data_IF_888899324695
#
_entry.id   IF_888899324695
#
_cell.length_a   1.000
_cell.length_b   1.000
_cell.length_c   1.000
_cell.angle_alpha   90.00
_cell.angle_beta   90.00
_cell.angle_gamma   90.00
#
_symmetry.space_group_name_H-M   'P 1'
#
loop_
_entity.id
_entity.type
_entity.pdbx_description
1 polymer ?
#
# COMPACT_ATOMS: atom_id res chain seq x y z
N UNK A 1 -25.04 -23.73 -30.21
CA UNK A 1 -25.51 -22.23 -29.57
C UNK A 1 -24.03 -21.92 -28.88
N UNK A 2 -23.47 -21.01 -29.32
CA UNK A 2 -22.26 -20.94 -28.92
C UNK A 2 -22.01 -20.66 -27.17
N UNK A 3 -21.19 -20.83 -26.48
CA UNK A 3 -20.81 -20.79 -25.19
C UNK A 3 -19.79 -19.16 -25.26
N UNK A 4 -19.70 -18.38 -24.68
CA UNK A 4 -19.42 -17.05 -24.53
C UNK A 4 -18.40 -17.65 -23.55
N UNK A 5 -16.47 -17.30 -24.01
CA UNK A 5 -15.61 -17.34 -23.12
C UNK A 5 -15.57 -16.08 -22.56
N UNK A 6 -15.74 -15.75 -21.11
CA UNK A 6 -15.33 -14.21 -20.78
C UNK A 6 -13.78 -14.23 -20.54
N UNK A 7 -13.32 -13.45 -21.43
CA UNK A 7 -11.87 -13.47 -20.79
C UNK A 7 -10.67 -12.93 -22.41
N UNK A 8 -11.07 -12.79 -23.01
CA UNK A 8 -9.69 -12.35 -23.99
C UNK A 8 -9.84 -10.60 -24.53
N UNK A 9 -8.81 -10.35 -23.79
CA UNK A 9 -8.85 -8.86 -24.65
C UNK A 9 -8.40 -8.76 -26.15
N UNK A 10 -9.33 -7.00 -26.31
CA UNK A 10 -8.95 -7.14 -27.79
C UNK A 10 -8.03 -6.90 -28.09
N UNK A 11 -6.80 -6.43 -27.79
CA UNK A 11 -5.34 -6.55 -27.59
C UNK A 11 -4.71 -7.14 -28.06
N UNK A 12 -5.19 -8.76 -27.83
CA UNK A 12 -5.00 -10.34 -28.44
C UNK A 12 -4.55 -10.23 -29.97
N UNK A 13 -5.48 -9.48 -30.58
CA UNK A 13 -5.82 -9.31 -32.13
C UNK A 13 -4.74 -8.17 -33.06
N UNK A 14 -3.68 -7.26 -32.10
CA UNK A 14 -2.97 -6.48 -32.70
C UNK A 14 -1.38 -6.86 -32.39
N UNK A 15 -0.91 -7.72 -31.44
CA UNK A 15 0.61 -8.08 -31.25
C UNK A 15 0.67 -9.32 -32.30
N UNK A 16 0.91 -8.94 -33.21
CA UNK A 16 1.84 -9.74 -34.46
C UNK A 16 2.62 -8.82 -35.41
N UNK A 17 3.35 -8.15 -35.14
CA UNK A 17 4.70 -7.70 -35.75
C UNK A 17 5.67 -7.64 -34.39
N UNK A 18 6.39 -8.36 -34.48
CA UNK A 18 7.76 -8.75 -33.95
C UNK A 18 8.46 -7.05 -33.85
N UNK A 19 9.02 -6.36 -33.32
CA UNK A 19 9.36 -5.05 -32.78
C UNK A 19 10.78 -5.93 -34.15
N UNK A 20 11.28 -4.91 -34.57
CA UNK A 20 12.60 -5.37 -35.18
C UNK A 20 13.65 -5.55 -34.76
N UNK A 21 13.81 -5.79 -33.59
CA UNK A 21 15.03 -5.52 -32.80
C UNK A 21 15.10 -7.44 -32.31
N UNK A 22 13.61 -7.82 -32.22
CA UNK A 22 13.42 -9.24 -31.62
C UNK A 22 13.65 -10.43 -32.91
N UNK A 23 13.58 -9.66 -34.05
CA UNK A 23 13.27 -10.58 -35.21
C UNK A 23 14.84 -10.87 -35.57
N UNK A 24 15.80 -9.59 -35.09
CA UNK A 24 17.57 -9.54 -35.39
C UNK A 24 18.17 -10.51 -34.47
N UNK A 25 17.16 -10.84 -33.18
CA UNK A 25 18.54 -11.50 -32.03
C UNK A 25 17.70 -13.24 -32.30
N UNK A 26 16.04 -13.19 -32.81
CA UNK A 26 16.11 -14.71 -33.09
C UNK A 26 16.79 -15.56 -33.33
N UNK A 27 17.31 -15.07 -34.60
CA UNK A 27 18.23 -16.38 -35.51
C UNK A 27 18.76 -17.53 -35.30
N UNK A 28 18.58 -17.80 -33.52
CA UNK A 28 19.52 -18.96 -33.36
C UNK A 28 19.06 -19.52 -32.15
N UNK A 29 17.98 -19.23 -31.73
CA UNK A 29 17.35 -19.93 -30.85
C UNK A 29 16.36 -20.69 -30.58
N UNK A 30 15.84 -22.22 -30.39
CA UNK A 30 14.86 -22.85 -30.61
C UNK A 30 13.71 -22.68 -29.58
N UNK A 31 11.88 -22.08 -29.96
CA UNK A 31 11.78 -21.85 -29.62
C UNK A 31 10.79 -22.48 -28.22
N UNK A 32 10.87 -22.25 -27.04
CA UNK A 32 10.95 -22.27 -25.81
C UNK A 32 8.77 -21.91 -25.77
N UNK A 33 7.69 -22.52 -25.41
CA UNK A 33 6.96 -22.13 -25.27
C UNK A 33 7.04 -20.69 -24.27
N UNK A 34 6.24 -19.47 -24.55
CA UNK A 34 6.28 -19.01 -23.94
C UNK A 34 4.92 -18.62 -22.76
N UNK A 35 5.75 -18.22 -21.82
CA UNK A 35 4.29 -17.81 -20.68
C UNK A 35 3.44 -16.88 -21.61
N UNK A 36 2.13 -16.83 -21.05
CA UNK A 36 0.90 -15.94 -21.21
C UNK A 36 1.63 -14.86 -21.33
N UNK A 37 2.29 -13.84 -22.10
CA UNK A 37 2.25 -12.59 -22.11
C UNK A 37 1.43 -11.76 -21.64
N UNK A 38 0.77 -11.43 -19.98
CA UNK A 38 -0.42 -10.75 -19.70
C UNK A 38 -0.08 -9.31 -20.45
N UNK A 39 -1.27 -8.86 -21.42
CA UNK A 39 -0.98 -7.77 -21.86
C UNK A 39 -0.75 -6.18 -21.18
N UNK A 40 -0.20 -5.19 -21.42
CA UNK A 40 -0.28 -4.18 -20.56
C UNK A 40 -1.34 -3.59 -19.72
N UNK A 41 -2.29 -3.75 -21.39
CA UNK A 41 -3.70 -2.77 -20.87
C UNK A 41 -4.43 -3.70 -19.60
N UNK A 42 -4.01 -5.11 -19.26
CA UNK A 42 -4.60 -5.91 -18.30
C UNK A 42 -3.87 -5.12 -16.68
N UNK A 43 -2.86 -4.61 -16.88
CA UNK A 43 -2.21 -4.27 -15.68
C UNK A 43 -2.73 -2.76 -15.02
N UNK A 44 -3.16 -1.80 -16.15
CA UNK A 44 -3.56 -0.88 -15.88
C UNK A 44 -4.60 -0.77 -15.80
N UNK A 45 -5.87 -1.77 -15.35
CA UNK A 45 -7.12 -1.89 -15.73
C UNK A 45 -7.59 -1.18 -13.97
N UNK A 46 -8.60 -0.30 -13.95
CA UNK A 46 -9.07 -0.05 -12.68
C UNK A 46 -9.71 -1.16 -11.61
N UNK A 47 -9.42 -1.54 -10.65
CA UNK A 47 -10.63 -2.34 -9.44
C UNK A 47 -10.65 -1.66 -8.45
N UNK A 48 -11.86 -2.16 -8.29
CA UNK A 48 -12.41 -2.03 -6.83
C UNK A 48 -12.49 -3.68 -5.79
N UNK A 49 -12.61 -2.95 -4.60
CA UNK A 49 -12.92 -4.82 -3.03
C UNK A 49 -14.21 -5.19 -3.63
N UNK A 50 -14.07 -6.15 -3.63
CA UNK A 50 -14.89 -7.36 -3.71
C UNK A 50 -15.98 -7.00 -2.65
N UNK A 51 -15.56 -7.26 -1.56
CA UNK A 51 -16.60 -6.87 -0.10
C UNK A 51 -15.93 -5.18 0.28
N UNK A 52 -16.19 -3.93 -0.15
CA UNK A 52 -15.51 -3.16 0.65
C UNK A 52 -15.74 -2.70 1.82
N UNK A 53 -17.16 -2.75 2.47
CA UNK A 53 -17.52 -2.43 3.90
C UNK A 53 -16.43 -3.64 4.45
N UNK A 54 -16.93 -4.79 4.40
CA UNK A 54 -15.82 -5.69 5.39
C UNK A 54 -14.97 -5.05 5.33
N UNK A 55 -14.02 -5.01 4.13
CA UNK A 55 -12.10 -4.55 4.03
C UNK A 55 -12.04 -3.30 4.49
N UNK A 56 -12.80 -2.93 4.35
CA UNK A 56 -12.24 -1.01 4.65
C UNK A 56 -12.75 -0.74 6.17
N UNK A 57 -13.40 -1.78 6.72
CA UNK A 57 -13.82 -2.00 8.30
C UNK A 57 -12.45 -2.01 9.08
N UNK A 58 -12.09 -3.45 8.24
CA UNK A 58 -10.71 -4.26 8.94
C UNK A 58 -9.36 -3.29 8.69
N UNK A 59 -9.67 -2.19 7.97
CA UNK A 59 -8.44 -1.52 7.54
C UNK A 59 -8.73 0.16 8.58
N UNK A 60 -9.88 0.16 9.20
CA UNK A 60 -10.17 1.33 9.89
C UNK A 60 -9.98 1.10 11.06
N UNK A 61 -10.40 -0.45 11.58
CA UNK A 61 -9.61 -0.98 13.23
C UNK A 61 -7.95 -1.23 13.25
N UNK A 62 -7.48 -1.30 11.96
CA UNK A 62 -6.17 -1.05 11.92
C UNK A 62 -5.48 0.15 12.40
N UNK A 63 -5.82 1.33 11.14
CA UNK A 63 -5.83 2.92 11.75
C UNK A 63 -6.11 2.49 13.87
N UNK A 64 -7.26 2.54 13.82
CA UNK A 64 -7.45 2.79 15.27
C UNK A 64 -6.16 1.83 16.11
N UNK A 65 -5.78 0.64 15.73
CA UNK A 65 -4.70 -0.07 16.71
C UNK A 65 -3.54 1.14 16.47
N UNK A 66 -3.50 1.27 15.21
CA UNK A 66 -1.96 2.33 14.79
C UNK A 66 -1.99 3.54 15.76
N UNK A 67 -3.19 4.63 15.95
CA UNK A 67 -3.68 4.88 16.57
C UNK A 67 -3.70 5.10 18.79
N UNK A 68 -3.78 3.99 19.08
CA UNK A 68 -3.84 3.51 20.04
C UNK A 68 -2.17 3.19 20.45
N UNK A 69 -1.27 2.43 19.75
CA UNK A 69 -0.11 2.48 19.91
C UNK A 69 1.10 3.44 20.10
N UNK A 70 0.29 4.79 19.09
CA UNK A 70 0.84 5.96 19.18
C UNK A 70 0.97 6.96 20.38
N UNK A 71 0.16 6.68 20.84
CA UNK A 71 -0.48 7.10 22.04
C UNK A 71 -0.08 6.41 23.43
N UNK A 72 0.01 4.72 23.39
CA UNK A 72 0.45 4.22 24.48
C UNK A 72 2.50 4.49 24.25
N UNK A 73 2.97 4.82 23.48
CA UNK A 73 4.80 5.03 23.58
C UNK A 73 5.08 6.08 24.13
N UNK A 74 5.47 6.24 24.79
CA UNK A 74 6.40 7.33 26.18
C UNK A 74 7.10 8.41 25.57
N UNK A 75 7.61 8.03 24.45
CA UNK A 75 8.67 8.47 23.46
C UNK A 75 7.99 9.81 22.37
N UNK A 76 6.80 8.74 21.88
CA UNK A 76 6.23 9.55 20.80
C UNK A 76 5.77 10.79 21.92
N UNK A 77 4.63 10.63 22.67
CA UNK A 77 4.27 11.03 23.26
C UNK A 77 5.14 12.70 24.05
N UNK A 78 5.84 12.38 24.08
CA UNK A 78 6.82 13.53 24.57
C UNK A 78 7.71 14.43 23.52
N UNK A 79 7.30 14.24 21.90
CA UNK A 79 8.27 15.11 20.98
C UNK A 79 7.18 16.12 20.72
N UNK A 80 7.87 17.46 20.42
CA UNK A 80 6.61 18.39 19.82
C UNK A 80 5.46 18.21 18.94
N UNK A 81 4.50 18.46 19.13
CA UNK A 81 3.12 18.74 18.04
C UNK A 81 3.26 18.52 16.61
N UNK A 82 4.24 19.46 16.08
CA UNK A 82 4.78 19.60 14.93
C UNK A 82 5.42 18.48 14.41
N UNK A 83 6.57 17.76 14.89
CA UNK A 83 7.35 16.80 14.87
C UNK A 83 6.61 15.60 14.61
N UNK A 84 5.51 15.38 15.80
CA UNK A 84 4.92 13.70 15.74
C UNK A 84 3.91 14.12 14.48
N UNK A 85 3.27 15.35 14.21
CA UNK A 85 2.50 15.76 12.89
C UNK A 85 3.13 15.79 11.23
N UNK A 86 4.52 15.77 11.51
CA UNK A 86 5.31 15.15 10.66
C UNK A 86 5.80 13.68 10.32
N UNK A 87 5.86 13.46 11.21
CA UNK A 87 6.22 11.40 11.75
C UNK A 87 5.15 11.06 10.99
N UNK A 88 4.14 11.48 11.22
CA UNK A 88 3.16 10.63 10.93
C UNK A 88 2.56 10.98 9.44
N UNK A 89 2.51 12.30 8.77
CA UNK A 89 2.62 12.67 7.60
C UNK A 89 3.59 11.57 6.81
N UNK A 90 4.65 11.14 7.65
CA UNK A 90 5.82 10.84 6.18
C UNK A 90 5.46 9.43 6.85
N UNK A 91 5.05 8.52 7.47
CA UNK A 91 5.08 7.31 8.59
C UNK A 91 3.80 6.55 8.23
N UNK A 92 2.64 6.99 8.08
CA UNK A 92 1.37 6.10 8.30
C UNK A 92 1.13 5.15 7.47
N UNK A 93 1.39 5.39 6.04
CA UNK A 93 1.13 4.59 4.79
C UNK A 93 2.39 2.93 5.81
N UNK A 94 3.19 3.44 5.73
CA UNK A 94 4.04 1.93 6.42
C UNK A 94 3.62 1.19 7.32
N UNK A 95 2.84 2.23 8.23
CA UNK A 95 2.62 2.00 9.96
C UNK A 95 1.23 0.80 9.33
N UNK A 96 0.31 1.97 8.50
CA UNK A 96 -0.60 0.91 8.46
C UNK A 96 -0.65 -0.31 7.53
N UNK A 97 0.47 -0.46 6.65
CA UNK A 97 0.84 -1.75 6.42
C UNK A 97 1.06 -2.92 6.94
N UNK A 98 2.15 -1.93 8.17
CA UNK A 98 2.31 -3.26 9.21
C UNK A 98 1.25 -3.67 9.90
N UNK A 99 0.09 -2.20 10.29
CA UNK A 99 -1.09 -2.85 10.59
C UNK A 99 -1.49 -4.01 10.00
N UNK A 100 -2.19 -4.03 8.80
CA UNK A 100 -2.60 -4.83 7.73
C UNK A 100 -1.78 -6.35 7.88
N UNK A 101 -0.19 -6.40 7.88
CA UNK A 101 -0.10 -7.28 7.61
C UNK A 101 -0.22 -8.69 9.34
N UNK A 102 -0.27 -7.73 10.40
CA UNK A 102 -0.31 -7.99 11.88
C UNK A 102 -1.50 -8.83 12.08
N UNK A 103 -2.84 -7.91 10.86
CA UNK A 103 -3.94 -8.30 11.51
C UNK A 103 -3.93 -9.47 10.36
N UNK A 104 -2.78 -9.82 9.52
CA UNK A 104 -3.87 -11.51 8.61
C UNK A 104 -4.86 -10.25 7.58
N UNK A 105 -5.04 -8.90 7.30
CA UNK A 105 -5.98 -8.57 6.46
C UNK A 105 -5.71 -9.12 5.20
N UNK A 106 -6.78 -9.70 4.68
CA UNK A 106 -6.51 -9.97 3.18
C UNK A 106 -7.97 -9.56 2.32
N UNK A 107 -7.75 -9.58 1.17
CA UNK A 107 -8.88 -8.79 0.47
C UNK A 107 -8.70 -8.75 -0.95
N UNK A 108 -9.72 -9.33 -1.74
CA UNK A 108 -10.24 -9.22 -3.06
C UNK A 108 -10.95 -8.51 -3.75
N UNK A 109 -9.99 -8.47 -4.97
CA UNK A 109 -9.99 -7.09 -5.95
C UNK A 109 -10.90 -7.61 -7.14
N UNK A 110 -12.11 -7.35 -7.68
CA UNK A 110 -12.68 -7.13 -9.03
C UNK A 110 -12.42 -6.37 -9.99
N UNK A 111 -12.44 -5.89 -11.24
CA UNK A 111 -12.50 -5.62 -12.35
C UNK A 111 -13.36 -4.19 -12.25
N UNK A 112 -13.31 -2.55 -12.33
CA UNK A 112 -14.13 -1.54 -11.97
C UNK A 112 -15.15 -1.48 -13.17
N UNK A 113 -16.19 -1.76 -13.38
CA UNK A 113 -17.08 -1.49 -14.20
C UNK A 113 -16.56 0.25 -15.12
N UNK A 114 -16.19 -0.28 -16.18
CA UNK A 114 -16.13 1.27 -16.74
C UNK A 114 -17.31 1.64 -17.52
N UNK A 115 -17.54 2.99 -17.05
CA UNK A 115 -18.67 3.36 -16.96
C UNK A 115 -18.65 3.61 -18.68
N UNK A 116 -19.48 3.19 -19.74
CA UNK A 116 -19.86 3.33 -20.95
C UNK A 116 -19.66 5.14 -21.55
N UNK A 117 -18.97 5.16 -22.54
CA UNK A 117 -19.19 6.64 -22.98
C UNK A 117 -20.38 7.24 -22.91
N UNK A 118 -21.35 6.22 -23.56
CA UNK A 118 -22.48 7.20 -23.49
C UNK A 118 -23.22 7.35 -22.43
N UNK A 119 -22.84 6.96 -20.97
CA UNK A 119 -23.71 6.93 -19.82
C UNK A 119 -22.87 8.05 -19.53
N UNK A 120 -21.35 8.42 -19.44
CA UNK A 120 -20.66 9.58 -19.26
C UNK A 120 -21.59 10.61 -19.85
N UNK A 121 -21.77 10.87 -21.17
CA UNK A 121 -22.10 11.74 -22.13
C UNK A 121 -23.89 11.96 -21.50
N UNK A 122 -24.44 10.83 -21.50
CA UNK A 122 -25.87 11.01 -21.03
C UNK A 122 -26.51 11.28 -19.52
N UNK A 123 -25.24 11.48 -18.49
CA UNK A 123 -25.24 11.48 -17.01
C UNK A 123 -24.60 13.03 -17.17
N UNK A 124 -23.53 13.71 -18.16
CA UNK A 124 -23.45 14.68 -18.01
C UNK A 124 -24.19 15.96 -18.26
N UNK A 125 -24.97 16.27 -17.84
CA UNK A 125 -26.10 17.49 -18.16
C UNK A 125 -25.05 19.25 -17.81
N UNK A 126 -25.09 19.53 -18.57
CA UNK A 126 -23.98 21.19 -18.35
C UNK A 126 -24.90 22.05 -17.66
N UNK A 127 -25.03 22.28 -16.28
CA UNK A 127 -25.31 23.46 -15.76
C UNK A 127 -24.79 23.23 -13.71
N UNK A 128 -24.70 24.15 -13.81
CA UNK A 128 -23.89 24.74 -12.47
C UNK A 128 -24.44 24.28 -11.32
N UNK A 129 -24.10 24.34 -10.26
CA UNK A 129 -24.08 24.79 -9.09
C UNK A 129 -25.01 23.55 -7.98
N UNK A 130 -24.37 23.00 -6.96
CA UNK A 130 -24.57 22.32 -6.01
C UNK A 130 -24.26 21.51 -5.52
N UNK A 131 -23.30 20.86 -4.58
CA UNK A 131 -23.43 19.44 -3.72
C UNK A 131 -22.99 18.22 -3.78
N UNK A 132 -22.32 17.68 -4.67
CA UNK A 132 -20.97 16.34 -3.92
C UNK A 132 -20.19 16.27 -5.58
N UNK A 133 -19.26 16.48 -4.90
CA UNK A 133 -18.31 16.82 -6.20
C UNK A 133 -17.89 15.28 -6.41
N UNK A 134 -18.31 14.81 -8.02
CA UNK A 134 -18.09 13.94 -7.89
C UNK A 134 -16.44 14.43 -9.47
N UNK A 135 -15.97 14.90 -8.61
CA UNK A 135 -13.93 15.36 -9.42
C UNK A 135 -14.06 14.41 -10.79
N UNK A 136 -14.07 14.95 -11.87
CA UNK A 136 -14.00 14.07 -12.61
C UNK A 136 -12.91 13.27 -12.87
N UNK A 137 -12.28 12.00 -13.03
CA UNK A 137 -11.14 11.76 -13.32
C UNK A 137 -9.23 11.77 -12.35
N UNK A 138 -9.91 11.33 -11.11
CA UNK A 138 -9.08 10.70 -9.99
C UNK A 138 -8.51 9.36 -10.71
N UNK A 139 -7.41 9.05 -10.75
CA UNK A 139 -7.23 7.54 -11.04
C UNK A 139 -7.51 7.04 -10.19
N UNK A 140 -8.34 5.55 -10.60
CA UNK A 140 -8.60 4.58 -9.90
C UNK A 140 -7.41 4.19 -9.63
N UNK A 141 -7.72 2.66 -8.03
CA UNK A 141 -6.46 1.51 -8.14
C UNK A 141 -6.17 0.75 -9.55
N UNK A 142 -5.37 0.86 -9.86
CA UNK A 142 -4.60 -0.17 -10.96
C UNK A 142 -4.21 -1.60 -10.29
N UNK A 143 -4.93 -3.11 -11.52
CA UNK A 143 -4.87 -4.44 -11.15
C UNK A 143 -3.25 -4.38 -10.85
N UNK A 144 -2.38 -3.79 -11.22
CA UNK A 144 -0.81 -4.09 -11.42
C UNK A 144 -0.61 -3.49 -9.83
N UNK A 145 -1.07 -2.45 -9.48
CA UNK A 145 -0.37 -1.84 -7.88
C UNK A 145 -1.09 -2.60 -6.85
N UNK A 146 -2.45 -3.00 -7.27
CA UNK A 146 -2.84 -3.78 -6.01
C UNK A 146 -2.53 -5.33 -5.56
N UNK A 147 -1.87 -5.46 -6.83
CA UNK A 147 -1.18 -7.23 -6.90
C UNK A 147 -0.03 -6.81 -6.53
N UNK A 148 0.82 -5.90 -6.64
CA UNK A 148 1.90 -5.73 -6.15
C UNK A 148 1.97 -5.70 -4.70
N UNK A 149 0.66 -4.76 -4.17
CA UNK A 149 0.96 -4.27 -2.68
C UNK A 149 0.31 -5.86 -1.97
N UNK A 150 -0.70 -6.73 -2.74
CA UNK A 150 -1.09 -8.06 -2.17
C UNK A 150 0.18 -9.24 -2.08
N UNK A 151 1.16 -9.55 -2.98
CA UNK A 151 2.52 -9.83 -2.66
C UNK A 151 3.58 -9.21 -2.08
N UNK A 152 3.29 -7.89 -1.40
CA UNK A 152 4.20 -7.23 -0.84
C UNK A 152 3.42 -8.20 1.01
N UNK A 153 2.57 -8.06 1.04
CA UNK A 153 1.47 -8.65 2.31
C UNK A 153 1.63 -9.96 2.25
N UNK A 154 1.66 -11.05 1.49
CA UNK A 154 2.32 -12.21 1.35
C UNK A 154 3.44 -12.44 1.91
N UNK A 155 4.78 -11.96 1.15
CA UNK A 155 6.07 -11.60 1.42
C UNK A 155 6.19 -11.34 3.09
N UNK A 156 5.63 -10.63 3.59
CA UNK A 156 5.76 -9.71 5.33
C UNK A 156 5.08 -11.15 5.95
N UNK A 157 3.66 -11.75 5.24
CA UNK A 157 3.41 -12.78 6.20
C UNK A 157 4.21 -13.91 6.68
N UNK A 158 4.90 -14.14 5.35
CA UNK A 158 5.88 -15.40 5.29
C UNK A 158 7.48 -15.40 6.10
N UNK A 159 7.37 -14.02 6.99
CA UNK A 159 8.50 -13.80 7.88
C UNK A 159 8.07 -14.09 8.90
N UNK A 160 6.57 -14.66 9.55
CA UNK A 160 5.92 -14.75 10.84
C UNK A 160 6.43 -14.10 11.99
N UNK A 161 6.59 -12.71 11.86
CA UNK A 161 6.78 -11.70 12.85
C UNK A 161 5.58 -12.25 13.97
N UNK A 162 6.27 -12.30 15.47
CA UNK A 162 5.90 -12.08 16.52
C UNK A 162 5.49 -10.44 16.89
N UNK A 163 4.38 -9.97 18.01
CA UNK A 163 4.01 -8.81 18.40
C UNK A 163 4.70 -8.08 18.77
N UNK A 164 5.75 -8.69 19.43
CA UNK A 164 6.97 -7.75 19.78
C UNK A 164 7.78 -7.31 18.37
N UNK A 165 8.10 -8.05 17.78
CA UNK A 165 9.13 -7.79 16.57
C UNK A 165 8.32 -6.86 15.80
N UNK A 166 6.94 -6.90 15.16
CA UNK A 166 5.98 -6.17 14.79
C UNK A 166 6.40 -4.66 15.49
N UNK A 167 6.08 -4.54 16.84
CA UNK A 167 6.20 -3.38 17.61
C UNK A 167 7.47 -2.38 17.57
N UNK A 168 8.99 -3.37 17.15
CA UNK A 168 10.34 -2.97 17.44
C UNK A 168 9.89 -2.36 15.64
N UNK A 169 9.59 -2.99 15.02
CA UNK A 169 9.55 -2.63 13.71
C UNK A 169 8.82 -1.10 13.57
N UNK A 170 7.87 -0.98 14.03
CA UNK A 170 6.65 0.23 13.90
C UNK A 170 7.89 0.88 14.30
N UNK A 171 8.36 1.19 15.45
CA UNK A 171 9.50 2.27 16.14
C UNK A 171 10.19 3.06 14.94
N UNK A 172 11.13 1.47 14.26
CA UNK A 172 12.11 2.21 13.06
C UNK A 172 11.28 2.68 12.29
N UNK A 173 10.51 2.25 11.90
CA UNK A 173 9.60 3.30 10.77
C UNK A 173 9.09 4.66 10.94
N UNK A 174 8.49 4.53 12.60
CA UNK A 174 7.57 5.52 13.14
C UNK A 174 9.02 6.88 13.21
N UNK A 175 9.86 6.33 13.97
CA UNK A 175 10.82 7.61 14.43
C UNK A 175 11.90 8.01 13.05
N UNK A 176 11.51 8.59 11.84
CA UNK A 176 12.54 8.84 11.01
C UNK A 176 12.91 10.24 11.42
N UNK A 177 14.38 10.39 11.34
CA UNK A 177 14.86 11.49 11.64
C UNK A 177 15.15 12.41 9.91
N UNK A 178 15.34 11.72 9.24
CA UNK A 178 15.07 12.20 7.64
C UNK A 178 14.19 13.16 6.74
N UNK A 179 13.44 13.43 8.00
CA UNK A 179 11.99 14.66 7.65
C UNK A 179 12.32 16.02 7.84
N UNK A 180 12.07 16.75 6.58
CA UNK A 180 12.34 17.93 6.93
C UNK A 180 11.61 18.56 7.86
N UNK A 181 12.04 19.41 8.50
CA UNK A 181 11.38 20.68 9.44
C UNK A 181 10.84 20.07 10.82
N UNK A 182 11.85 18.85 11.17
CA UNK A 182 11.68 18.56 12.68
C UNK A 182 12.36 19.58 13.27
N UNK A 183 12.01 19.67 14.55
CA UNK A 183 12.58 20.38 15.74
C UNK A 183 13.76 19.51 16.58
N UNK A 184 13.07 18.17 16.91
CA UNK A 184 14.23 17.07 17.62
C UNK A 184 14.43 16.05 16.92
N UNK A 185 15.14 16.56 15.41
CA UNK A 185 16.25 15.68 14.88
C UNK A 185 16.59 14.66 15.46
N UNK A 186 17.72 15.08 16.69
CA UNK A 186 19.06 14.21 16.77
C UNK A 186 18.11 13.09 18.03
N UNK A 187 17.41 14.30 18.44
CA UNK A 187 16.61 13.22 19.17
C UNK A 187 15.61 11.71 18.78
N UNK A 188 14.96 12.26 17.72
CA UNK A 188 14.03 11.24 16.91
C UNK A 188 15.03 10.20 16.39
N UNK A 189 16.51 11.00 15.77
CA UNK A 189 17.70 9.36 15.55
C UNK A 189 18.01 8.76 16.45
N UNK A 190 17.95 9.24 17.85
CA UNK A 190 18.75 8.70 19.03
C UNK A 190 17.46 7.35 19.67
N UNK A 191 15.94 7.77 19.14
CA UNK A 191 14.92 7.02 19.10
C UNK A 191 14.79 5.84 18.46
N UNK A 192 15.03 6.58 17.15
CA UNK A 192 15.53 5.23 15.85
C UNK A 192 15.92 4.44 16.17
N UNK A 193 17.54 4.77 16.18
CA UNK A 193 18.32 3.96 16.86
C UNK A 193 18.35 2.95 17.86
N UNK A 194 17.72 3.81 19.02
CA UNK A 194 17.02 2.59 20.15
C UNK A 194 15.72 1.72 19.51
N UNK A 195 14.98 1.69 18.65
CA UNK A 195 14.46 0.89 17.97
C UNK A 195 15.02 -0.43 16.89
N UNK A 196 15.35 0.48 16.34
CA UNK A 196 16.43 -0.54 15.59
C UNK A 196 17.61 -1.62 16.39
N UNK A 197 17.55 -1.48 17.66
CA UNK A 197 18.73 -1.94 18.82
C UNK A 197 17.76 -2.93 19.01
N UNK A 198 16.66 -2.41 19.45
CA UNK A 198 15.68 -3.24 19.74
C UNK A 198 14.82 -3.93 19.42
N UNK A 199 14.89 -3.84 18.05
CA UNK A 199 14.55 -5.24 16.83
C UNK A 199 15.86 -6.46 16.20
N UNK A 200 16.90 -5.83 16.61
CA UNK A 200 17.90 -6.37 16.33
C UNK A 200 18.01 -7.73 17.58
N UNK A 201 17.75 -7.39 18.80
CA UNK A 201 17.95 -8.30 19.93
C UNK A 201 16.51 -9.37 19.89
N UNK A 202 15.75 -8.60 19.28
CA UNK A 202 14.56 -9.48 19.46
C UNK A 202 14.47 -10.63 18.43
N UNK A 203 14.88 -10.02 17.26
CA UNK A 203 15.62 -10.83 15.50
C UNK A 203 16.35 -11.78 16.16
N UNK A 204 17.82 -11.51 16.55
CA UNK A 204 18.86 -12.24 16.84
C UNK A 204 18.55 -13.20 17.70
N UNK A 205 18.06 -14.30 18.33
CA UNK A 205 18.81 -14.74 19.39
C UNK A 205 19.95 -15.19 18.73
N UNK A 206 20.72 -15.72 20.15
CA UNK A 206 22.06 -16.43 20.40
C UNK A 206 22.47 -17.74 19.48
N UNK A 207 21.56 -17.76 18.36
CA UNK A 207 21.70 -18.90 17.39
C UNK A 207 21.73 -18.73 15.64
N UNK A 208 23.04 -19.43 15.64
CA UNK A 208 23.29 -19.13 14.04
C UNK A 208 22.70 -19.23 13.16
N UNK A 209 21.65 -20.08 13.60
CA UNK A 209 20.34 -20.38 12.56
C UNK A 209 19.26 -18.92 11.87
N UNK A 210 19.58 -18.04 12.91
CA UNK A 210 19.00 -16.91 12.94
C UNK A 210 19.76 -15.71 11.96
N UNK A 211 20.59 -15.85 11.60
CA UNK A 211 21.65 -15.08 10.75
C UNK A 211 21.21 -14.28 9.56
N UNK A 212 21.00 -13.31 9.63
CA UNK A 212 20.36 -12.47 8.42
C UNK A 212 19.07 -12.34 8.26
N UNK A 213 18.55 -12.76 9.92
CA UNK A 213 16.76 -12.26 9.78
C UNK A 213 16.60 -11.06 9.49
N UNK A 214 17.08 -10.20 10.47
CA UNK A 214 17.08 -8.45 10.42
C UNK A 214 17.26 -8.11 9.13
N UNK A 215 18.29 -8.61 8.27
CA UNK A 215 18.39 -8.05 7.02
C UNK A 215 16.96 -8.44 6.52
N UNK A 216 16.37 -9.57 6.57
CA UNK A 216 15.25 -10.01 5.51
C UNK A 216 14.18 -9.18 6.16
N UNK A 217 14.23 -8.75 7.26
CA UNK A 217 12.90 -7.63 7.83
C UNK A 217 12.62 -6.44 7.25
N UNK A 218 13.87 -5.91 7.71
CA UNK A 218 14.55 -4.74 6.76
C UNK A 218 14.07 -4.76 5.34
N UNK A 219 14.67 -5.36 4.77
CA UNK A 219 14.42 -5.34 3.49
C UNK A 219 12.88 -5.65 2.64
N UNK A 220 12.04 -6.15 3.48
CA UNK A 220 10.62 -6.09 3.24
C UNK A 220 10.17 -4.93 4.11
N UNK A 221 10.57 -4.50 5.00
CA UNK A 221 9.94 -3.57 5.64
C UNK A 221 10.09 -2.22 4.81
N UNK A 222 11.06 -2.16 3.66
CA UNK A 222 11.55 -1.45 3.03
C UNK A 222 11.01 -1.43 0.91
N UNK A 223 10.23 -2.60 1.31
CA UNK A 223 8.75 -2.77 -0.02
C UNK A 223 7.83 -2.50 0.69
N UNK A 224 7.41 -2.32 1.93
CA UNK A 224 6.69 -1.23 2.34
C UNK A 224 5.96 0.02 1.92
N UNK A 225 7.49 0.56 2.18
CA UNK A 225 7.63 1.97 2.13
C UNK A 225 7.80 2.67 0.38
N UNK A 226 7.94 1.68 -0.69
CA UNK A 226 7.65 1.97 -1.52
C UNK A 226 6.09 2.09 -2.18
N UNK A 227 5.29 1.47 -1.35
CA UNK A 227 3.84 1.59 -1.60
C UNK A 227 3.24 2.99 -1.72
N UNK A 228 2.35 3.60 -2.62
CA UNK A 228 2.15 5.17 -2.31
C UNK A 228 0.72 5.30 -1.84
N UNK A 229 1.24 5.99 -0.53
CA UNK A 229 -0.57 6.48 0.59
C UNK A 229 -1.31 6.59 -0.38
N UNK A 230 -1.48 7.37 -1.66
CA UNK A 230 -2.67 7.42 -2.43
C UNK A 230 -3.30 6.42 -2.74
N UNK A 231 -2.37 4.99 -3.01
CA UNK A 231 -3.41 4.00 -3.09
C UNK A 231 -4.22 3.47 -2.13
N UNK A 232 -3.41 3.46 -0.84
CA UNK A 232 -4.33 3.08 0.45
C UNK A 232 -5.37 3.65 0.87
N UNK A 233 -5.13 5.36 0.46
CA UNK A 233 -6.65 6.08 0.32
C UNK A 233 -7.65 5.54 -0.45
N UNK A 234 -7.35 5.37 -1.64
CA UNK A 234 -8.37 5.04 -2.57
C UNK A 234 -8.88 4.18 -2.25
N UNK A 235 -8.09 2.87 -2.01
CA UNK A 235 -8.61 1.52 -2.41
C UNK A 235 -9.71 1.49 -0.46
N UNK A 236 -8.47 1.40 0.52
CA UNK A 236 -9.02 1.11 1.92
C UNK A 236 -10.31 2.46 2.52
N UNK A 237 -10.28 3.36 2.20
CA UNK A 237 -10.38 4.64 3.16
C UNK A 237 -11.45 5.26 2.06
N UNK A 238 -11.50 5.66 0.75
CA UNK A 238 -12.52 6.44 -0.19
C UNK A 238 -13.43 5.41 -0.02
N UNK A 239 -13.82 3.79 0.00
CA UNK A 239 -15.05 3.42 -0.27
C UNK A 239 -16.12 3.79 0.88
N UNK A 240 -15.63 3.93 2.45
CA UNK A 240 -16.91 4.54 3.58
C UNK A 240 -16.11 5.84 3.92
N UNK A 241 -15.07 6.30 3.92
CA UNK A 241 -15.48 7.89 4.61
C UNK A 241 -15.00 8.89 3.59
N UNK A 242 -14.57 8.42 2.06
CA UNK A 242 -14.76 9.40 0.65
C UNK A 242 -12.86 10.12 0.46
N UNK A 243 -13.04 11.21 0.07
CA UNK A 243 -11.72 11.61 -0.07
C UNK A 243 -11.26 12.42 1.27
N UNK A 244 -10.08 11.99 2.05
CA UNK A 244 -9.90 12.26 3.43
C UNK A 244 -8.50 12.30 3.58
N UNK A 245 -8.16 13.32 4.10
CA UNK A 245 -6.33 12.95 4.24
C UNK A 245 -6.18 12.65 5.51
N UNK A 246 -6.10 11.07 5.68
CA UNK A 246 -6.05 10.48 6.21
C UNK A 246 -4.66 10.59 7.23
N UNK A 247 -3.40 11.56 6.87
CA UNK A 247 -2.39 11.94 7.87
C UNK A 247 -3.37 12.78 8.51
N UNK A 248 -3.98 14.29 8.22
CA UNK A 248 -4.54 14.97 8.51
C UNK A 248 -5.56 14.30 10.07
N UNK A 249 -6.39 13.41 9.51
CA UNK A 249 -7.33 12.60 10.31
C UNK A 249 -6.66 12.15 11.76
N UNK A 250 -5.50 11.52 10.81
CA UNK A 250 -5.04 10.50 12.68
C UNK A 250 -3.52 11.69 13.45
N UNK A 251 -3.83 12.81 12.88
CA UNK A 251 -3.22 14.01 13.89
C UNK A 251 -4.32 14.42 14.60
N UNK A 252 -5.57 14.40 13.59
CA UNK A 252 -6.77 14.97 14.72
C UNK A 252 -6.74 13.93 16.06
N UNK A 253 -7.19 12.49 15.60
CA UNK A 253 -7.30 11.84 16.57
C UNK A 253 -6.73 11.52 17.26
N UNK A 254 -4.63 11.57 16.92
CA UNK A 254 -4.04 12.17 17.91
C UNK A 254 -4.12 12.61 19.23
N UNK A 255 -5.04 13.80 18.69
CA UNK A 255 -5.33 15.40 19.49
C UNK A 255 -6.82 14.80 20.13
N UNK A 256 -7.59 14.76 20.27
CA UNK A 256 -8.60 14.46 20.63
C UNK A 256 -8.13 13.34 21.96
N UNK A 257 -8.33 13.76 23.01
CA UNK A 257 -8.54 13.37 24.22
C UNK A 257 -9.35 12.63 24.24
#
# INVERSE_FOLDING_TARGET
MSTSQPGACPCQGAASRPAILYALLSSSLRAVPQPRSSCLCRQHRPVQLCAPYRTCREALDVLAKTVAFLRNLPSFCQLPPQDKRQLLQGGWGPLFLLGLAQDAVTFEVTEAPVPSILKKILLEEPSSSGGSGQLPDRPQPSLAAVQWLQCCLESFWSLELSPKEYACLKGTILFNPDLPGLHASSHIEHLQQEAHWALYDVLEPWCPAAQGRLARVLLMASTLKSIPTRLLGDLFFRPIIGDVDIAGLLGDMLLLR
#
